data_IF_651833162746
#
_entry.id   IF_651833162746
#
_cell.length_a   1.000
_cell.length_b   1.000
_cell.length_c   1.000
_cell.angle_alpha   90.00
_cell.angle_beta   90.00
_cell.angle_gamma   90.00
#
_symmetry.space_group_name_H-M   'P 1'
#
loop_
_entity.id
_entity.type
_entity.pdbx_description
1 polymer ?
#
# COMPACT_ATOMS: atom_id res chain seq x y z
N UNK A 1 -4.50 -16.76 -4.80
CA UNK A 1 -4.35 -15.03 -4.46
C UNK A 1 -3.68 -14.51 -5.21
N UNK A 2 -4.11 -13.37 -6.07
CA UNK A 2 -2.83 -12.71 -6.58
C UNK A 2 -2.41 -11.87 -5.98
N UNK A 3 -1.18 -11.58 -6.17
CA UNK A 3 -0.04 -10.89 -5.74
C UNK A 3 -0.21 -9.19 -5.83
N UNK A 4 -0.80 -8.41 -5.13
CA UNK A 4 -0.54 -6.89 -5.82
C UNK A 4 1.05 -6.08 -5.19
N UNK A 5 1.57 -5.75 -6.65
CA UNK A 5 2.52 -4.45 -6.34
C UNK A 5 1.93 -3.17 -5.65
N UNK A 6 2.71 -2.65 -4.68
CA UNK A 6 2.52 -1.75 -4.09
C UNK A 6 3.95 -1.09 -4.14
N UNK A 7 3.61 0.17 -4.36
CA UNK A 7 4.98 1.48 -3.73
C UNK A 7 4.62 1.77 -2.62
N UNK A 8 6.32 1.47 -2.51
CA UNK A 8 6.02 2.46 -0.47
C UNK A 8 7.37 3.87 -0.83
N UNK A 9 7.29 4.52 -0.09
CA UNK A 9 8.19 5.71 -0.08
C UNK A 9 8.51 5.68 1.60
N UNK A 10 9.57 5.55 1.49
CA UNK A 10 10.18 5.83 3.21
C UNK A 10 11.30 6.92 2.77
N UNK A 11 11.10 7.91 3.62
CA UNK A 11 12.34 8.64 3.93
C UNK A 11 12.74 8.32 5.31
N UNK A 12 14.35 7.96 5.99
CA UNK A 12 14.91 7.68 6.68
C UNK A 12 15.75 8.74 7.36
N UNK A 13 16.22 9.70 8.17
CA UNK A 13 16.90 9.70 9.17
C UNK A 13 17.38 9.24 10.18
N UNK A 14 18.51 9.02 10.57
CA UNK A 14 19.17 8.22 11.80
C UNK A 14 19.64 9.91 12.56
N UNK A 15 19.30 9.30 13.83
CA UNK A 15 19.78 10.60 15.08
C UNK A 15 20.16 9.70 15.79
N UNK A 16 21.50 9.71 17.13
CA UNK A 16 21.58 9.66 17.63
C UNK A 16 21.06 8.20 18.63
N UNK A 17 21.40 6.96 17.84
CA UNK A 17 20.30 5.89 17.74
C UNK A 17 19.09 5.39 17.21
N UNK A 18 18.54 6.38 16.82
CA UNK A 18 16.79 6.37 15.92
C UNK A 18 17.12 6.47 15.43
N UNK A 19 16.11 5.83 14.54
CA UNK A 19 15.63 6.17 13.30
C UNK A 19 14.21 6.91 13.12
N UNK A 20 14.14 8.09 12.69
CA UNK A 20 12.74 8.80 12.12
C UNK A 20 12.06 9.10 10.95
N UNK A 21 11.67 9.63 11.03
CA UNK A 21 11.74 10.25 9.24
C UNK A 21 9.97 10.21 8.80
N UNK A 22 9.30 9.45 7.40
CA UNK A 22 8.50 10.29 6.65
C UNK A 22 8.20 8.65 6.03
N UNK A 23 6.76 8.07 6.02
CA UNK A 23 6.60 6.81 5.29
C UNK A 23 5.04 7.58 4.44
N UNK A 24 4.78 7.06 3.23
CA UNK A 24 3.53 6.91 2.58
C UNK A 24 3.59 5.96 1.49
N UNK A 25 2.75 6.00 0.45
CA UNK A 25 2.40 5.36 -0.87
C UNK A 25 2.75 6.07 -2.17
N UNK A 26 3.08 7.53 -1.74
CA UNK A 26 3.92 8.36 -2.81
C UNK A 26 2.89 9.46 -3.25
N UNK A 27 2.10 8.92 -3.23
CA UNK A 27 0.56 9.76 -3.72
C UNK A 27 -0.14 10.52 -2.38
N UNK A 28 -0.69 10.14 -1.21
CA UNK A 28 -1.05 11.06 -0.44
C UNK A 28 0.29 11.44 0.83
N UNK A 29 -0.36 12.61 1.68
CA UNK A 29 0.79 13.03 2.71
C UNK A 29 1.52 12.03 3.37
N UNK A 30 2.52 11.57 3.53
CA UNK A 30 3.43 10.64 4.09
C UNK A 30 3.24 11.15 5.72
N UNK A 31 3.19 10.01 6.38
CA UNK A 31 2.93 9.67 8.06
C UNK A 31 4.00 10.29 8.64
N UNK A 32 4.59 10.53 9.75
CA UNK A 32 5.91 10.59 10.39
C UNK A 32 6.13 9.24 11.41
N UNK A 33 7.07 8.58 11.66
CA UNK A 33 7.49 8.14 12.24
C UNK A 33 8.45 7.96 13.33
N UNK A 34 8.56 7.51 14.44
CA UNK A 34 9.97 7.60 15.35
C UNK A 34 10.31 6.41 16.05
N UNK A 35 11.41 5.93 15.71
CA UNK A 35 11.78 4.60 16.48
C UNK A 35 11.06 3.22 15.13
N UNK A 36 11.67 2.15 15.12
CA UNK A 36 11.47 0.87 14.54
C UNK A 36 9.68 0.57 14.58
N UNK A 37 8.99 0.69 15.52
CA UNK A 37 7.88 0.05 16.36
C UNK A 37 7.23 0.81 15.51
N UNK A 38 7.58 2.41 15.50
CA UNK A 38 6.22 2.77 14.71
C UNK A 38 6.75 2.89 13.45
N UNK A 39 7.85 2.91 12.59
CA UNK A 39 7.54 2.23 11.20
C UNK A 39 6.70 1.31 10.79
N UNK A 40 6.94 0.31 11.58
CA UNK A 40 6.32 -1.10 11.61
C UNK A 40 4.93 -0.50 11.81
N UNK A 41 4.19 -0.24 12.63
CA UNK A 41 2.96 0.42 12.67
C UNK A 41 2.29 0.70 11.58
N UNK A 42 2.80 1.96 11.68
CA UNK A 42 2.56 2.95 10.26
C UNK A 42 2.43 2.11 8.56
N UNK A 43 3.50 0.93 8.49
CA UNK A 43 2.74 -0.22 7.32
C UNK A 43 2.15 -1.01 7.87
N UNK A 44 1.80 -1.48 8.80
CA UNK A 44 0.74 -2.26 8.91
C UNK A 44 -0.85 -1.26 8.81
N UNK A 45 -0.69 -0.58 8.98
CA UNK A 45 -2.08 0.56 9.32
C UNK A 45 -2.09 0.41 7.31
N UNK A 46 -1.10 1.53 7.09
CA UNK A 46 -1.01 1.80 5.35
C UNK A 46 -1.66 0.22 4.51
N UNK A 47 -0.92 -0.81 5.36
CA UNK A 47 -1.03 -1.93 4.10
C UNK A 47 -2.96 -2.68 4.04
N UNK A 48 -3.00 -2.39 5.55
CA UNK A 48 -4.54 -3.20 5.88
C UNK A 48 -5.57 -2.03 5.05
N UNK A 49 -5.49 -0.80 5.06
CA UNK A 49 -6.45 0.23 4.47
C UNK A 49 -6.33 -0.16 2.96
N UNK A 50 -5.11 -0.85 2.37
CA UNK A 50 -5.50 -1.03 0.54
C UNK A 50 -6.82 -1.80 0.34
N UNK A 51 -7.19 -1.27 -0.26
CA UNK A 51 -8.99 -1.59 -0.84
C UNK A 51 -7.63 -3.28 -1.64
N UNK A 52 -8.50 -4.07 -1.48
CA UNK A 52 -8.37 -5.55 -1.93
C UNK A 52 -9.17 -5.21 -3.78
N UNK A 53 -8.06 -5.91 -4.68
CA UNK A 53 -8.37 -5.83 -5.90
C UNK A 53 -9.38 -6.92 -6.02
N UNK A 54 -10.77 -6.09 -6.07
CA UNK A 54 -11.98 -6.82 -6.36
C UNK A 54 -11.58 -7.49 -7.87
N UNK A 55 -11.55 -8.80 -8.10
CA UNK A 55 -11.37 -9.85 -9.05
C UNK A 55 -12.45 -8.95 -10.42
N UNK A 56 -11.99 -8.62 -10.90
CA UNK A 56 -12.66 -7.79 -12.25
C UNK A 56 -13.79 -9.05 -12.74
N UNK A 57 -15.03 -8.32 -12.11
CA UNK A 57 -16.25 -9.19 -13.12
C UNK A 57 -16.04 -9.78 -14.11
N UNK A 58 -15.69 -10.41 -14.73
CA UNK A 58 -15.82 -11.10 -16.10
C UNK A 58 -17.20 -11.91 -16.01
N UNK A 59 -18.53 -10.99 -15.94
CA UNK A 59 -19.64 -11.56 -16.94
C UNK A 59 -19.85 -10.33 -17.33
N UNK A 60 -20.22 -10.73 -18.77
CA UNK A 60 -21.11 -10.17 -20.24
C UNK A 60 -20.90 -10.38 -21.42
N UNK A 61 -20.06 -11.13 -21.69
CA UNK A 61 -20.08 -10.97 -23.57
C UNK A 61 -21.43 -11.58 -23.75
N UNK A 62 -21.87 -10.88 -23.92
CA UNK A 62 -23.01 -11.09 -24.87
C UNK A 62 -22.90 -11.98 -26.22
N UNK A 63 -22.80 -13.41 -26.22
CA UNK A 63 -22.76 -14.43 -27.14
C UNK A 63 -24.19 -13.82 -27.83
N UNK A 64 -24.24 -12.78 -29.07
CA UNK A 64 -24.96 -13.44 -30.16
C UNK A 64 -24.67 -13.81 -31.32
N UNK A 65 -26.02 -14.76 -31.84
CA UNK A 65 -26.16 -16.27 -31.90
C UNK A 65 -25.44 -16.56 -33.40
N UNK A 66 -24.79 -17.08 -33.94
CA UNK A 66 -24.63 -17.43 -35.14
C UNK A 66 -26.53 -17.91 -35.94
N UNK A 67 -26.41 -16.96 -37.00
CA UNK A 67 -27.59 -17.49 -37.94
C UNK A 67 -26.96 -16.46 -39.63
#
# INVERSE_FOLDING_TARGET
>A
MSDQLLHITIDVTLAEDQIHGLVGDGVAQPTPFRGWLALIGQLDEMLGSVPRPVAATGDLVPSEEEQ
#
